data_IF_665734565939
#
_entry.id   IF_665734565939
#
_cell.length_a   1.000
_cell.length_b   1.000
_cell.length_c   1.000
_cell.angle_alpha   90.00
_cell.angle_beta   90.00
_cell.angle_gamma   90.00
#
_symmetry.space_group_name_H-M   'P 1'
#
loop_
_entity.id
_entity.type
_entity.pdbx_description
1 polymer ?
2 non-polymer ?
3 water ?
#
# COMPACT_ATOMS: atom_id res chain seq x y z
N UNK A 7 -6.54 -29.55 0.05
CA UNK A 7 -5.33 -29.96 -0.73
C UNK A 7 -4.77 -28.78 -1.52
N UNK A 8 -5.21 -27.58 -1.18
CA UNK A 8 -4.75 -26.38 -1.86
C UNK A 8 -4.33 -25.32 -0.86
N UNK A 9 -4.64 -25.56 0.42
CA UNK A 9 -4.28 -24.63 1.46
C UNK A 9 -5.42 -23.75 1.91
N UNK A 10 -6.50 -23.70 1.14
CA UNK A 10 -7.65 -22.87 1.50
C UNK A 10 -8.75 -23.69 2.19
N UNK A 11 -9.31 -23.13 3.26
CA UNK A 11 -10.37 -23.79 3.99
C UNK A 11 -11.70 -23.11 3.64
N UNK A 12 -12.76 -23.91 3.51
CA UNK A 12 -14.06 -23.37 3.18
C UNK A 12 -15.11 -23.98 4.09
N UNK A 13 -16.15 -23.21 4.39
CA UNK A 13 -17.23 -23.71 5.23
C UNK A 13 -18.11 -24.56 4.31
N UNK A 14 -18.31 -25.83 4.68
CA UNK A 14 -19.15 -26.71 3.86
C UNK A 14 -20.61 -26.61 4.29
N UNK A 15 -21.48 -26.27 3.35
CA UNK A 15 -22.91 -26.13 3.62
C UNK A 15 -23.66 -27.44 3.40
N UNK A 16 -24.89 -27.52 3.93
CA UNK A 16 -25.72 -28.71 3.74
C UNK A 16 -26.75 -28.42 2.64
N UNK A 17 -27.65 -29.37 2.42
CA UNK A 17 -28.67 -29.20 1.39
C UNK A 17 -29.55 -27.99 1.69
N UNK A 18 -29.84 -27.78 2.97
CA UNK A 18 -30.67 -26.66 3.37
C UNK A 18 -29.94 -25.33 3.16
N UNK A 19 -28.62 -25.42 2.94
CA UNK A 19 -27.83 -24.22 2.74
C UNK A 19 -27.34 -23.66 4.06
N UNK A 20 -27.25 -24.54 5.06
CA UNK A 20 -26.80 -24.16 6.39
C UNK A 20 -25.37 -24.61 6.65
N UNK A 21 -24.69 -23.88 7.51
CA UNK A 21 -23.32 -24.22 7.84
C UNK A 21 -22.90 -23.58 9.14
N UNK A 22 -22.09 -24.29 9.90
CA UNK A 22 -21.60 -23.77 11.16
C UNK A 22 -20.25 -24.40 11.44
N UNK A 23 -19.36 -23.62 12.03
CA UNK A 23 -18.04 -24.10 12.36
C UNK A 23 -17.42 -23.14 13.36
N UNK A 24 -16.32 -23.55 13.96
CA UNK A 24 -15.61 -22.71 14.91
C UNK A 24 -14.18 -22.58 14.40
N UNK A 25 -13.77 -21.34 14.15
CA UNK A 25 -12.42 -21.09 13.65
C UNK A 25 -11.70 -20.07 14.53
N UNK A 26 -10.39 -19.98 14.38
CA UNK A 26 -9.60 -19.05 15.18
C UNK A 26 -8.67 -18.26 14.27
N UNK A 27 -8.98 -16.99 14.06
CA UNK A 27 -8.12 -16.17 13.22
C UNK A 27 -6.76 -16.10 13.91
N UNK A 28 -5.71 -16.30 13.13
CA UNK A 28 -4.34 -16.28 13.64
C UNK A 28 -3.68 -14.91 13.49
N UNK A 29 -2.65 -14.65 14.30
CA UNK A 29 -1.89 -13.40 14.30
C UNK A 29 -0.90 -13.35 13.13
N UNK A 30 -0.18 -12.23 12.98
CA UNK A 30 0.79 -12.09 11.91
C UNK A 30 1.77 -13.27 11.96
N UNK A 31 2.16 -13.76 10.80
CA UNK A 31 3.09 -14.88 10.70
C UNK A 31 4.47 -14.45 11.18
N UNK A 32 4.82 -13.20 10.90
CA UNK A 32 6.09 -12.62 11.32
C UNK A 32 5.89 -11.25 11.92
N UNK A 33 6.91 -10.73 12.59
CA UNK A 33 6.83 -9.43 13.23
C UNK A 33 6.50 -8.27 12.30
N UNK A 34 6.96 -8.34 11.06
CA UNK A 34 6.70 -7.27 10.12
C UNK A 34 5.52 -7.59 9.18
N UNK A 35 4.76 -8.62 9.51
CA UNK A 35 3.63 -9.01 8.68
C UNK A 35 2.32 -8.53 9.30
N UNK A 36 1.22 -8.69 8.56
CA UNK A 36 -0.10 -8.30 9.04
C UNK A 36 -0.94 -9.55 9.13
N UNK A 37 -1.90 -9.58 10.07
CA UNK A 37 -2.75 -10.77 10.21
C UNK A 37 -3.78 -10.86 9.07
N UNK A 38 -3.94 -9.78 8.32
CA UNK A 38 -4.91 -9.76 7.21
C UNK A 38 -4.35 -9.15 5.93
N UNK A 39 -4.85 -9.62 4.80
CA UNK A 39 -4.46 -9.13 3.50
C UNK A 39 -5.72 -8.54 2.87
N UNK A 40 -5.62 -7.34 2.32
CA UNK A 40 -6.77 -6.70 1.70
C UNK A 40 -6.63 -6.78 0.19
N UNK A 41 -7.68 -7.26 -0.47
CA UNK A 41 -7.62 -7.38 -1.92
C UNK A 41 -8.86 -6.76 -2.53
N UNK A 42 -8.65 -5.98 -3.59
CA UNK A 42 -9.75 -5.32 -4.31
C UNK A 42 -9.78 -5.91 -5.71
N UNK A 43 -10.97 -5.97 -6.32
CA UNK A 43 -11.08 -6.48 -7.68
C UNK A 43 -12.42 -6.18 -8.31
N UNK A 44 -12.56 -6.57 -9.57
CA UNK A 44 -13.79 -6.35 -10.34
C UNK A 44 -14.30 -7.68 -10.86
N UNK A 45 -15.62 -7.77 -11.00
CA UNK A 45 -16.24 -8.99 -11.49
C UNK A 45 -17.61 -8.67 -12.07
N UNK A 46 -17.75 -8.83 -13.38
CA UNK A 46 -19.01 -8.54 -14.04
C UNK A 46 -19.04 -9.20 -15.40
N UNK A 47 -20.24 -9.44 -15.91
CA UNK A 47 -20.44 -10.08 -17.19
C UNK A 47 -21.17 -9.15 -18.15
N UNK A 48 -20.69 -9.11 -19.39
CA UNK A 48 -21.30 -8.30 -20.45
C UNK A 48 -21.05 -9.00 -21.76
N UNK A 49 -22.02 -8.91 -22.67
CA UNK A 49 -21.88 -9.53 -23.98
C UNK A 49 -21.50 -11.00 -23.92
N UNK A 50 -22.02 -11.70 -22.90
CA UNK A 50 -21.72 -13.11 -22.74
C UNK A 50 -20.30 -13.38 -22.29
N UNK A 51 -19.60 -12.35 -21.81
CA UNK A 51 -18.22 -12.54 -21.38
C UNK A 51 -17.97 -11.98 -19.97
N UNK A 52 -17.05 -12.64 -19.25
CA UNK A 52 -16.71 -12.23 -17.90
C UNK A 52 -15.39 -11.49 -17.78
N UNK A 53 -15.39 -10.46 -16.94
CA UNK A 53 -14.19 -9.70 -16.63
C UNK A 53 -14.04 -9.92 -15.13
N UNK A 54 -13.06 -10.72 -14.76
CA UNK A 54 -12.78 -11.07 -13.38
C UNK A 54 -11.29 -10.86 -13.18
N UNK A 55 -10.93 -9.72 -12.61
CA UNK A 55 -9.52 -9.40 -12.40
C UNK A 55 -9.26 -8.62 -11.12
N UNK A 56 -8.03 -8.68 -10.64
CA UNK A 56 -7.66 -7.93 -9.45
C UNK A 56 -7.56 -6.48 -9.91
N UNK A 57 -7.74 -5.57 -8.96
CA UNK A 57 -7.67 -4.13 -9.24
C UNK A 57 -6.42 -3.52 -8.61
N UNK A 58 -5.61 -2.87 -9.42
CA UNK A 58 -4.38 -2.25 -8.96
C UNK A 58 -4.59 -1.20 -7.85
N UNK A 59 -5.85 -0.86 -7.55
CA UNK A 59 -6.11 0.12 -6.48
C UNK A 59 -5.85 -0.54 -5.14
N UNK A 60 -5.63 -1.86 -5.17
CA UNK A 60 -5.33 -2.59 -3.94
C UNK A 60 -4.09 -1.97 -3.31
N UNK A 61 -3.15 -1.54 -4.16
CA UNK A 61 -1.97 -0.85 -3.66
C UNK A 61 -1.98 0.61 -4.12
N UNK A 62 -3.17 1.20 -4.12
CA UNK A 62 -3.34 2.60 -4.47
C UNK A 62 -3.16 3.05 -5.92
N UNK A 63 -3.03 2.10 -6.84
CA UNK A 63 -2.82 2.45 -8.24
C UNK A 63 -4.08 2.32 -9.08
N UNK A 64 -4.85 3.40 -9.18
CA UNK A 64 -6.08 3.42 -9.96
C UNK A 64 -5.82 3.57 -11.46
N UNK A 65 -4.66 4.12 -11.82
CA UNK A 65 -4.30 4.34 -13.22
C UNK A 65 -4.10 3.05 -14.02
N UNK A 66 -3.59 2.02 -13.34
CA UNK A 66 -3.32 0.76 -14.01
C UNK A 66 -4.51 -0.17 -14.14
N UNK A 67 -5.70 0.33 -13.78
CA UNK A 67 -6.90 -0.46 -13.89
C UNK A 67 -7.83 0.19 -14.91
N UNK A 68 -8.15 -0.53 -16.00
CA UNK A 68 -9.02 -0.01 -17.05
C UNK A 68 -10.46 0.22 -16.62
N UNK A 69 -10.94 -0.64 -15.71
CA UNK A 69 -12.30 -0.52 -15.21
C UNK A 69 -12.46 0.78 -14.43
N UNK A 70 -11.61 0.97 -13.42
CA UNK A 70 -11.64 2.20 -12.64
C UNK A 70 -11.53 3.40 -13.58
N UNK A 71 -10.70 3.28 -14.60
CA UNK A 71 -10.55 4.38 -15.56
C UNK A 71 -11.87 4.64 -16.25
N UNK A 72 -12.51 3.57 -16.69
CA UNK A 72 -13.79 3.64 -17.40
C UNK A 72 -14.85 4.22 -16.48
N UNK A 73 -14.97 3.65 -15.29
CA UNK A 73 -15.95 4.11 -14.31
C UNK A 73 -15.79 5.60 -14.07
N UNK A 74 -14.56 6.04 -13.85
CA UNK A 74 -14.28 7.43 -13.57
C UNK A 74 -14.49 8.36 -14.77
N UNK A 75 -13.79 8.09 -15.86
CA UNK A 75 -13.88 8.90 -17.07
C UNK A 75 -15.30 9.11 -17.57
N UNK A 76 -16.17 8.12 -17.33
CA UNK A 76 -17.55 8.21 -17.77
C UNK A 76 -18.52 8.63 -16.66
N UNK A 77 -17.97 9.00 -15.51
CA UNK A 77 -18.78 9.43 -14.37
C UNK A 77 -19.99 8.52 -14.12
N UNK A 78 -19.77 7.21 -14.25
CA UNK A 78 -20.83 6.22 -14.08
C UNK A 78 -21.61 6.32 -12.77
N UNK A 79 -20.91 6.70 -11.71
CA UNK A 79 -21.55 6.84 -10.40
C UNK A 79 -22.70 7.85 -10.51
N UNK A 80 -22.53 8.85 -11.37
CA UNK A 80 -23.54 9.89 -11.57
C UNK A 80 -24.34 9.76 -12.87
N UNK A 81 -23.78 9.14 -13.90
CA UNK A 81 -24.51 9.02 -15.16
C UNK A 81 -25.19 7.67 -15.35
N UNK A 82 -24.83 6.68 -14.55
CA UNK A 82 -25.42 5.35 -14.71
C UNK A 82 -25.23 4.46 -13.48
N UNK A 83 -26.00 4.75 -12.43
CA UNK A 83 -25.91 3.99 -11.18
C UNK A 83 -25.83 2.48 -11.37
N UNK A 84 -26.73 1.94 -12.17
CA UNK A 84 -26.81 0.51 -12.46
C UNK A 84 -25.44 -0.02 -12.87
N UNK A 85 -24.93 0.52 -13.96
CA UNK A 85 -23.64 0.13 -14.49
C UNK A 85 -22.58 0.23 -13.40
N UNK A 86 -22.60 1.33 -12.64
CA UNK A 86 -21.65 1.54 -11.57
C UNK A 86 -21.62 0.36 -10.59
N UNK A 87 -22.79 -0.07 -10.10
CA UNK A 87 -22.86 -1.18 -9.16
C UNK A 87 -22.25 -2.46 -9.71
N UNK A 88 -22.51 -2.72 -10.99
CA UNK A 88 -21.99 -3.90 -11.67
C UNK A 88 -20.46 -3.87 -11.78
N UNK A 89 -19.92 -2.73 -12.16
CA UNK A 89 -18.47 -2.59 -12.36
C UNK A 89 -17.60 -2.13 -11.18
N UNK A 90 -18.21 -1.61 -10.13
CA UNK A 90 -17.46 -1.09 -8.98
C UNK A 90 -16.47 -2.07 -8.36
N UNK A 91 -15.39 -1.52 -7.80
CA UNK A 91 -14.39 -2.36 -7.15
C UNK A 91 -15.01 -3.05 -5.94
N UNK A 92 -14.53 -4.25 -5.65
CA UNK A 92 -15.02 -5.05 -4.53
C UNK A 92 -13.85 -5.46 -3.63
N UNK A 93 -13.96 -5.16 -2.35
CA UNK A 93 -12.91 -5.50 -1.39
C UNK A 93 -13.20 -6.78 -0.62
N UNK A 94 -12.19 -7.62 -0.49
CA UNK A 94 -12.31 -8.84 0.29
C UNK A 94 -11.06 -8.97 1.14
N UNK A 95 -11.01 -10.02 1.94
CA UNK A 95 -9.88 -10.20 2.84
C UNK A 95 -9.41 -11.63 2.90
N UNK A 96 -8.19 -11.79 3.38
CA UNK A 96 -7.54 -13.08 3.55
C UNK A 96 -6.93 -13.11 4.94
N UNK A 97 -6.89 -14.29 5.55
CA UNK A 97 -6.27 -14.46 6.85
C UNK A 97 -5.84 -15.91 6.98
N UNK A 98 -5.03 -16.18 8.00
CA UNK A 98 -4.62 -17.55 8.28
C UNK A 98 -5.53 -17.93 9.44
N UNK A 99 -6.05 -19.14 9.44
CA UNK A 99 -6.91 -19.55 10.55
C UNK A 99 -6.56 -20.94 11.02
N UNK A 100 -7.03 -21.25 12.22
CA UNK A 100 -6.86 -22.55 12.84
C UNK A 100 -8.30 -23.04 12.97
N UNK A 101 -8.61 -24.14 12.30
CA UNK A 101 -9.95 -24.71 12.38
C UNK A 101 -10.10 -25.40 13.71
N UNK A 102 -11.10 -24.98 14.49
CA UNK A 102 -11.33 -25.56 15.81
C UNK A 102 -12.36 -26.67 15.68
N UNK A 103 -13.54 -26.31 15.20
CA UNK A 103 -14.62 -27.27 15.01
C UNK A 103 -15.19 -27.19 13.61
N UNK A 104 -15.24 -28.33 12.94
CA UNK A 104 -15.79 -28.39 11.58
C UNK A 104 -16.64 -29.65 11.48
N UNK A 105 -17.88 -29.61 11.99
CA UNK A 105 -18.80 -30.75 11.96
C UNK A 105 -18.89 -31.44 10.60
N UNK A 106 -18.96 -30.66 9.52
CA UNK A 106 -19.07 -31.23 8.18
C UNK A 106 -17.81 -31.89 7.62
N UNK A 107 -16.65 -31.56 8.18
CA UNK A 107 -15.40 -32.13 7.71
C UNK A 107 -14.41 -32.13 8.87
N UNK A 108 -14.64 -32.96 9.89
CA UNK A 108 -13.84 -33.09 11.09
C UNK A 108 -12.35 -33.21 10.88
N UNK A 109 -11.93 -33.66 9.71
CA UNK A 109 -10.52 -33.82 9.40
C UNK A 109 -9.75 -32.49 9.32
N UNK A 110 -10.48 -31.39 9.21
CA UNK A 110 -9.85 -30.07 9.14
C UNK A 110 -9.48 -29.53 10.52
N UNK A 111 -10.18 -30.01 11.54
CA UNK A 111 -9.96 -29.56 12.90
C UNK A 111 -8.52 -29.70 13.35
N UNK A 112 -7.98 -28.61 13.90
CA UNK A 112 -6.62 -28.60 14.38
C UNK A 112 -5.61 -28.22 13.31
N UNK A 113 -6.08 -27.96 12.10
CA UNK A 113 -5.18 -27.59 11.01
C UNK A 113 -5.25 -26.11 10.65
N UNK A 114 -4.17 -25.61 10.04
CA UNK A 114 -4.07 -24.22 9.62
C UNK A 114 -4.31 -24.08 8.11
N UNK A 115 -5.13 -23.11 7.72
CA UNK A 115 -5.43 -22.86 6.31
C UNK A 115 -5.57 -21.35 6.10
N UNK A 116 -5.61 -20.94 4.83
CA UNK A 116 -5.85 -19.54 4.52
C UNK A 116 -7.37 -19.49 4.35
N UNK A 117 -7.97 -18.37 4.73
CA UNK A 117 -9.42 -18.20 4.68
C UNK A 117 -9.77 -16.84 4.12
N UNK A 118 -10.68 -16.79 3.15
CA UNK A 118 -11.07 -15.50 2.56
C UNK A 118 -12.44 -15.09 3.13
N UNK A 119 -12.68 -13.78 3.20
CA UNK A 119 -13.97 -13.32 3.72
C UNK A 119 -14.25 -11.88 3.33
N UNK A 120 -15.49 -11.45 3.56
CA UNK A 120 -15.89 -10.11 3.21
C UNK A 120 -16.10 -9.16 4.36
N UNK A 121 -16.68 -8.00 4.04
CA UNK A 121 -16.93 -6.94 4.99
C UNK A 121 -17.79 -7.35 6.19
N UNK A 122 -18.81 -8.17 5.94
CA UNK A 122 -19.71 -8.62 7.00
C UNK A 122 -18.96 -9.26 8.17
N UNK A 123 -17.95 -10.05 7.85
CA UNK A 123 -17.17 -10.72 8.88
C UNK A 123 -16.01 -9.84 9.35
N UNK A 124 -15.45 -9.05 8.45
CA UNK A 124 -14.35 -8.18 8.80
C UNK A 124 -14.79 -7.16 9.86
N UNK A 125 -16.04 -6.70 9.76
CA UNK A 125 -16.55 -5.73 10.72
C UNK A 125 -16.67 -6.31 12.11
N UNK A 126 -16.99 -7.59 12.20
CA UNK A 126 -17.12 -8.26 13.50
C UNK A 126 -15.74 -8.33 14.17
N UNK A 127 -14.70 -8.52 13.37
CA UNK A 127 -13.33 -8.58 13.89
C UNK A 127 -12.94 -7.21 14.42
N UNK A 128 -13.24 -6.19 13.64
CA UNK A 128 -12.91 -4.82 13.99
C UNK A 128 -13.76 -4.27 15.15
N UNK A 129 -15.01 -4.70 15.23
CA UNK A 129 -15.90 -4.22 16.30
C UNK A 129 -15.38 -4.69 17.66
N UNK A 130 -14.57 -5.75 17.65
CA UNK A 130 -14.00 -6.30 18.87
C UNK A 130 -12.86 -5.44 19.42
N UNK A 131 -12.15 -4.76 18.52
CA UNK A 131 -11.02 -3.93 18.92
C UNK A 131 -11.35 -2.44 18.93
N UNK A 132 -12.21 -2.00 18.01
CA UNK A 132 -12.59 -0.58 17.93
C UNK A 132 -13.73 -0.26 18.88
N UNK A 133 -13.46 -0.37 20.18
CA UNK A 133 -14.46 -0.16 21.21
C UNK A 133 -14.39 1.23 21.86
N UNK A 134 -15.38 1.54 22.69
CA UNK A 134 -15.41 2.84 23.38
C UNK A 134 -14.69 2.73 24.72
N UNK A 135 -13.39 3.01 24.71
CA UNK A 135 -12.59 2.92 25.92
C UNK A 135 -12.88 4.05 26.90
N UNK A 136 -13.70 5.01 26.48
CA UNK A 136 -14.06 6.12 27.35
C UNK A 136 -15.11 5.60 28.34
N UNK A 137 -15.93 4.67 27.88
CA UNK A 137 -16.97 4.07 28.71
C UNK A 137 -16.50 2.77 29.38
N UNK A 138 -15.19 2.52 29.34
CA UNK A 138 -14.65 1.34 29.96
C UNK A 138 -14.64 0.06 29.13
N UNK A 139 -15.09 0.13 27.88
CA UNK A 139 -15.08 -1.07 27.06
C UNK A 139 -13.66 -1.60 26.89
N UNK A 140 -13.51 -2.90 26.99
CA UNK A 140 -12.23 -3.57 26.86
C UNK A 140 -11.98 -4.02 25.43
N UNK A 141 -10.97 -3.45 24.77
CA UNK A 141 -10.73 -3.91 23.40
C UNK A 141 -10.26 -5.36 23.45
N UNK A 142 -10.44 -6.08 22.34
CA UNK A 142 -10.01 -7.47 22.24
C UNK A 142 -9.42 -7.72 20.85
N UNK A 143 -8.17 -8.21 20.82
CA UNK A 143 -7.52 -8.56 19.55
C UNK A 143 -7.83 -10.04 19.41
N UNK A 144 -8.83 -10.39 18.60
CA UNK A 144 -9.22 -11.78 18.43
C UNK A 144 -8.15 -12.70 17.81
N UNK A 145 -7.14 -12.11 17.18
CA UNK A 145 -6.09 -12.91 16.57
C UNK A 145 -4.96 -13.27 17.52
N UNK A 146 -4.99 -12.77 18.75
CA UNK A 146 -3.92 -13.10 19.70
C UNK A 146 -4.08 -14.55 20.17
N UNK A 147 -3.00 -15.34 20.12
CA UNK A 147 -3.02 -16.75 20.55
C UNK A 147 -3.30 -16.94 22.04
N UNK A 148 -3.04 -15.91 22.83
CA UNK A 148 -3.24 -15.97 24.27
C UNK A 148 -4.52 -15.30 24.74
N UNK A 149 -4.85 -14.15 24.13
CA UNK A 149 -6.02 -13.41 24.53
C UNK A 149 -6.98 -13.10 23.40
N UNK A 150 -6.92 -13.91 22.35
CA UNK A 150 -7.80 -13.72 21.24
C UNK A 150 -9.10 -14.45 21.58
N UNK A 151 -9.91 -14.73 20.57
CA UNK A 151 -11.18 -15.42 20.80
C UNK A 151 -11.61 -16.24 19.58
N UNK A 152 -12.18 -17.42 19.83
CA UNK A 152 -12.65 -18.27 18.73
C UNK A 152 -13.87 -17.61 18.10
N UNK A 153 -14.04 -17.84 16.80
CA UNK A 153 -15.17 -17.28 16.08
C UNK A 153 -16.09 -18.40 15.58
N UNK A 154 -17.38 -18.23 15.82
CA UNK A 154 -18.35 -19.21 15.37
C UNK A 154 -18.87 -18.74 14.03
N UNK A 155 -18.66 -19.56 13.00
CA UNK A 155 -19.13 -19.24 11.67
C UNK A 155 -20.52 -19.84 11.49
N UNK A 156 -21.51 -18.98 11.24
CA UNK A 156 -22.87 -19.45 11.02
C UNK A 156 -23.42 -18.89 9.71
N UNK A 157 -23.91 -19.78 8.86
CA UNK A 157 -24.49 -19.37 7.59
C UNK A 157 -25.92 -19.87 7.47
N UNK A 158 -26.77 -19.04 6.92
CA UNK A 158 -28.17 -19.37 6.71
C UNK A 158 -28.57 -18.74 5.39
N UNK A 159 -29.43 -19.42 4.63
CA UNK A 159 -29.88 -18.87 3.37
C UNK A 159 -31.01 -17.90 3.62
N UNK A 160 -30.76 -16.63 3.33
CA UNK A 160 -31.75 -15.57 3.51
C UNK A 160 -31.97 -14.85 2.17
N UNK A 161 -33.20 -14.88 1.67
CA UNK A 161 -33.51 -14.22 0.41
C UNK A 161 -32.57 -14.72 -0.69
N UNK A 162 -32.28 -16.01 -0.67
CA UNK A 162 -31.41 -16.58 -1.68
C UNK A 162 -29.91 -16.40 -1.46
N UNK A 163 -29.53 -15.57 -0.50
CA UNK A 163 -28.12 -15.32 -0.20
C UNK A 163 -27.64 -16.00 1.09
N UNK A 164 -26.33 -16.18 1.19
CA UNK A 164 -25.75 -16.77 2.39
C UNK A 164 -25.64 -15.66 3.42
N UNK A 165 -26.37 -15.81 4.52
CA UNK A 165 -26.36 -14.81 5.59
C UNK A 165 -25.48 -15.27 6.75
N UNK A 166 -24.61 -14.39 7.22
CA UNK A 166 -23.69 -14.69 8.32
C UNK A 166 -23.99 -13.93 9.60
N UNK A 167 -25.19 -13.36 9.69
CA UNK A 167 -25.58 -12.59 10.86
C UNK A 167 -25.36 -13.25 12.21
N UNK A 168 -25.61 -14.55 12.30
CA UNK A 168 -25.45 -15.26 13.56
C UNK A 168 -24.02 -15.61 13.92
N UNK A 169 -23.08 -15.33 13.04
CA UNK A 169 -21.68 -15.60 13.32
C UNK A 169 -21.28 -14.61 14.40
N UNK A 170 -20.39 -15.01 15.31
CA UNK A 170 -19.98 -14.13 16.37
C UNK A 170 -18.75 -14.70 17.07
N UNK A 171 -18.11 -13.85 17.87
CA UNK A 171 -16.94 -14.29 18.63
C UNK A 171 -17.41 -14.78 19.99
N UNK A 172 -16.73 -15.80 20.51
CA UNK A 172 -17.08 -16.35 21.81
C UNK A 172 -16.16 -15.62 22.82
N UNK A 173 -16.16 -16.09 24.07
CA UNK A 173 -15.33 -15.48 25.10
C UNK A 173 -13.85 -15.69 24.81
N UNK A 174 -13.01 -14.79 25.34
CA UNK A 174 -11.58 -14.91 25.13
C UNK A 174 -11.04 -16.23 25.64
N UNK A 175 -10.01 -16.75 24.97
CA UNK A 175 -9.38 -18.00 25.36
C UNK A 175 -8.05 -18.13 24.66
N UNK A 176 -7.09 -18.73 25.37
CA UNK A 176 -5.77 -18.97 24.81
C UNK A 176 -5.91 -20.22 23.98
N UNK A 177 -5.13 -20.34 22.91
CA UNK A 177 -5.19 -21.53 22.08
C UNK A 177 -4.60 -22.65 22.91
N UNK A 178 -5.25 -23.82 22.92
CA UNK A 178 -4.72 -24.95 23.70
C UNK A 178 -3.32 -25.32 23.24
N UNK A 179 -2.43 -25.61 24.18
CA UNK A 179 -1.06 -26.01 23.86
C UNK A 179 -0.23 -24.91 23.23
N UNK A 180 -0.74 -23.69 23.23
CA UNK A 180 -0.02 -22.56 22.63
C UNK A 180 1.32 -22.30 23.33
N UNK A 181 1.39 -22.62 24.62
CA UNK A 181 2.62 -22.42 25.37
C UNK A 181 3.69 -23.43 25.00
N UNK A 182 3.25 -24.56 24.44
CA UNK A 182 4.18 -25.60 24.01
C UNK A 182 4.88 -25.08 22.75
N UNK A 183 6.20 -24.92 22.83
CA UNK A 183 6.96 -24.39 21.71
C UNK A 183 6.88 -25.15 20.39
N UNK A 184 6.84 -26.48 20.47
CA UNK A 184 6.75 -27.28 19.26
C UNK A 184 5.42 -27.05 18.56
N UNK A 185 4.34 -26.97 19.34
CA UNK A 185 3.02 -26.72 18.78
C UNK A 185 3.01 -25.34 18.15
N UNK A 186 3.51 -24.36 18.91
CA UNK A 186 3.57 -22.96 18.48
C UNK A 186 4.42 -22.79 17.23
N UNK A 187 5.52 -23.54 17.17
CA UNK A 187 6.43 -23.49 16.03
C UNK A 187 5.75 -24.04 14.78
N UNK A 188 4.96 -25.10 14.95
CA UNK A 188 4.27 -25.74 13.84
C UNK A 188 3.06 -24.90 13.39
N UNK A 189 2.47 -24.20 14.35
CA UNK A 189 1.31 -23.37 14.05
C UNK A 189 1.75 -22.23 13.11
N UNK A 190 2.77 -21.47 13.52
CA UNK A 190 3.27 -20.39 12.67
C UNK A 190 3.89 -20.95 11.39
N UNK A 191 4.36 -22.19 11.45
CA UNK A 191 4.98 -22.84 10.30
C UNK A 191 3.97 -23.08 9.19
N UNK A 192 2.76 -23.51 9.56
CA UNK A 192 1.71 -23.77 8.58
C UNK A 192 1.01 -22.52 8.06
N UNK A 193 1.30 -21.37 8.66
CA UNK A 193 0.67 -20.13 8.21
C UNK A 193 1.32 -19.73 6.89
N UNK A 194 0.51 -19.31 5.92
CA UNK A 194 1.08 -18.89 4.65
C UNK A 194 1.34 -17.39 4.67
N UNK A 195 2.18 -16.96 3.75
CA UNK A 195 2.57 -15.56 3.59
C UNK A 195 1.38 -14.79 2.97
N UNK A 196 0.68 -14.00 3.78
CA UNK A 196 -0.48 -13.26 3.27
C UNK A 196 -0.14 -12.14 2.29
N UNK A 197 1.04 -11.53 2.40
CA UNK A 197 1.42 -10.48 1.45
C UNK A 197 1.54 -11.08 0.04
N UNK A 198 1.63 -12.40 -0.03
CA UNK A 198 1.75 -13.10 -1.30
C UNK A 198 0.49 -12.87 -2.15
N UNK A 199 -0.66 -12.74 -1.49
CA UNK A 199 -1.94 -12.52 -2.16
C UNK A 199 -2.02 -11.15 -2.84
N UNK A 200 -1.19 -10.22 -2.40
CA UNK A 200 -1.21 -8.87 -2.97
C UNK A 200 0.09 -8.43 -3.63
N UNK A 201 0.94 -9.40 -3.98
CA UNK A 201 2.21 -9.10 -4.61
C UNK A 201 2.03 -8.60 -6.05
N UNK A 202 3.10 -8.03 -6.61
CA UNK A 202 3.08 -7.48 -7.95
C UNK A 202 2.62 -8.44 -9.04
N UNK A 203 3.02 -9.71 -8.94
CA UNK A 203 2.65 -10.69 -9.95
C UNK A 203 1.15 -11.02 -9.95
N UNK A 204 0.40 -10.51 -8.97
CA UNK A 204 -1.03 -10.81 -8.93
C UNK A 204 -1.81 -9.78 -9.72
N UNK A 205 -1.09 -8.92 -10.43
CA UNK A 205 -1.73 -7.88 -11.22
C UNK A 205 -1.19 -7.86 -12.63
N UNK A 206 -2.09 -8.03 -13.59
CA UNK A 206 -1.72 -8.00 -15.00
C UNK A 206 -1.49 -6.55 -15.42
N UNK A 207 -0.67 -6.39 -16.45
CA UNK A 207 -0.35 -5.08 -16.98
C UNK A 207 -1.62 -4.38 -17.44
N UNK A 208 -1.54 -3.06 -17.59
CA UNK A 208 -2.68 -2.28 -18.02
C UNK A 208 -3.16 -2.70 -19.40
N UNK A 209 -2.24 -2.85 -20.34
CA UNK A 209 -2.60 -3.24 -21.70
C UNK A 209 -3.34 -4.56 -21.76
N UNK A 210 -2.92 -5.54 -20.97
CA UNK A 210 -3.62 -6.83 -21.01
C UNK A 210 -5.04 -6.68 -20.47
N UNK A 211 -5.18 -5.98 -19.35
CA UNK A 211 -6.48 -5.77 -18.76
C UNK A 211 -7.39 -4.97 -19.69
N UNK A 212 -6.85 -3.91 -20.27
CA UNK A 212 -7.63 -3.05 -21.15
C UNK A 212 -8.13 -3.84 -22.35
N UNK A 213 -7.25 -4.69 -22.88
CA UNK A 213 -7.59 -5.51 -24.03
C UNK A 213 -8.80 -6.38 -23.66
N UNK A 214 -8.70 -7.06 -22.53
CA UNK A 214 -9.80 -7.92 -22.08
C UNK A 214 -11.04 -7.09 -21.77
N UNK A 215 -10.85 -5.97 -21.09
CA UNK A 215 -11.98 -5.11 -20.73
C UNK A 215 -12.75 -4.69 -21.99
N UNK A 216 -12.01 -4.23 -23.00
CA UNK A 216 -12.65 -3.81 -24.23
C UNK A 216 -13.40 -4.91 -24.95
N UNK A 217 -12.85 -6.13 -24.96
CA UNK A 217 -13.57 -7.20 -25.63
C UNK A 217 -14.84 -7.53 -24.85
N UNK A 218 -14.80 -7.39 -23.52
CA UNK A 218 -15.97 -7.67 -22.71
C UNK A 218 -17.04 -6.62 -22.96
N UNK A 219 -16.65 -5.35 -23.01
CA UNK A 219 -17.62 -4.28 -23.25
C UNK A 219 -17.99 -4.20 -24.73
N UNK A 220 -17.17 -4.82 -25.58
CA UNK A 220 -17.41 -4.76 -27.00
C UNK A 220 -16.87 -3.40 -27.41
N UNK A 221 -16.26 -2.74 -26.43
CA UNK A 221 -15.69 -1.41 -26.57
C UNK A 221 -16.78 -0.38 -26.86
N UNK B 9 21.31 18.43 7.06
CA UNK B 9 20.60 19.52 6.32
C UNK B 9 19.98 19.07 5.00
N UNK B 10 18.79 19.59 4.73
CA UNK B 10 18.09 19.27 3.51
C UNK B 10 18.38 20.35 2.48
N UNK B 11 18.68 19.93 1.25
CA UNK B 11 18.96 20.87 0.18
C UNK B 11 17.68 21.12 -0.59
N UNK B 12 17.50 22.35 -1.07
CA UNK B 12 16.31 22.70 -1.83
C UNK B 12 16.69 23.60 -3.00
N UNK B 13 15.94 23.50 -4.09
CA UNK B 13 16.20 24.30 -5.29
C UNK B 13 15.53 25.68 -5.22
N UNK B 14 16.29 26.73 -4.91
CA UNK B 14 15.71 28.06 -4.85
C UNK B 14 15.32 28.52 -6.24
N UNK B 15 14.12 29.08 -6.37
CA UNK B 15 13.61 29.58 -7.65
C UNK B 15 13.88 31.09 -7.69
N UNK B 16 14.04 31.64 -8.89
CA UNK B 16 14.29 33.07 -9.02
C UNK B 16 12.99 33.86 -8.99
N UNK B 17 13.09 35.17 -9.24
CA UNK B 17 11.93 36.05 -9.23
C UNK B 17 10.82 35.57 -10.16
N UNK B 18 11.18 34.91 -11.25
CA UNK B 18 10.20 34.42 -12.21
C UNK B 18 9.75 32.99 -11.92
N UNK B 19 10.21 32.44 -10.80
CA UNK B 19 9.82 31.07 -10.46
C UNK B 19 10.53 30.01 -11.29
N UNK B 20 11.72 30.34 -11.78
CA UNK B 20 12.52 29.40 -12.58
C UNK B 20 13.67 28.91 -11.71
N UNK B 21 14.13 27.69 -11.98
CA UNK B 21 15.22 27.13 -11.21
C UNK B 21 16.16 26.30 -12.05
N UNK B 22 17.41 26.22 -11.63
CA UNK B 22 18.40 25.46 -12.38
C UNK B 22 19.52 24.99 -11.46
N UNK B 23 19.91 23.73 -11.60
CA UNK B 23 20.98 23.15 -10.78
C UNK B 23 21.39 21.76 -11.26
N UNK B 24 22.60 21.36 -10.89
CA UNK B 24 23.10 20.03 -11.25
C UNK B 24 23.42 19.33 -9.93
N UNK B 25 22.80 18.16 -9.74
CA UNK B 25 23.02 17.38 -8.53
C UNK B 25 23.39 15.94 -8.85
N UNK B 26 23.92 15.23 -7.86
CA UNK B 26 24.34 13.84 -8.05
C UNK B 26 23.72 12.95 -6.97
N UNK B 27 22.78 12.09 -7.36
CA UNK B 27 22.17 11.19 -6.39
C UNK B 27 23.25 10.20 -5.99
N UNK B 28 23.41 10.01 -4.68
CA UNK B 28 24.42 9.11 -4.16
C UNK B 28 23.91 7.68 -3.93
N UNK B 29 24.81 6.69 -3.92
CA UNK B 29 24.47 5.28 -3.71
C UNK B 29 24.10 5.02 -2.26
N UNK B 30 23.63 3.81 -1.97
CA UNK B 30 23.26 3.45 -0.61
C UNK B 30 24.46 3.77 0.31
N UNK B 31 24.16 4.37 1.47
CA UNK B 31 25.17 4.75 2.45
C UNK B 31 25.94 3.54 2.94
N UNK B 32 25.23 2.44 3.15
CA UNK B 32 25.87 1.21 3.59
C UNK B 32 25.30 0.11 2.67
N UNK B 33 26.02 -1.00 2.54
CA UNK B 33 25.56 -2.08 1.68
C UNK B 33 24.27 -2.66 2.24
N UNK B 34 23.97 -2.28 3.48
CA UNK B 34 22.77 -2.74 4.15
C UNK B 34 21.58 -1.88 3.77
N UNK B 35 21.84 -0.60 3.48
CA UNK B 35 20.79 0.35 3.13
C UNK B 35 20.39 0.37 1.66
N UNK B 36 19.60 1.37 1.31
CA UNK B 36 19.11 1.56 -0.06
C UNK B 36 19.42 2.99 -0.46
N UNK B 37 19.51 3.26 -1.77
CA UNK B 37 19.82 4.63 -2.23
C UNK B 37 18.63 5.60 -2.10
N UNK B 38 17.42 5.06 -1.97
CA UNK B 38 16.23 5.92 -1.85
C UNK B 38 15.26 5.45 -0.77
N UNK B 39 14.52 6.40 -0.20
CA UNK B 39 13.52 6.11 0.81
C UNK B 39 12.19 6.62 0.23
N UNK B 40 11.14 5.81 0.35
CA UNK B 40 9.83 6.19 -0.16
C UNK B 40 8.95 6.47 1.05
N UNK B 41 8.19 7.56 0.99
CA UNK B 41 7.34 7.95 2.11
C UNK B 41 6.02 8.53 1.59
N UNK B 42 4.91 7.96 2.05
CA UNK B 42 3.60 8.42 1.60
C UNK B 42 2.93 9.29 2.65
N UNK B 43 2.25 10.35 2.20
CA UNK B 43 1.58 11.26 3.11
C UNK B 43 0.17 11.61 2.66
N UNK B 44 -0.58 12.23 3.57
CA UNK B 44 -1.92 12.75 3.29
C UNK B 44 -1.83 14.18 3.78
N UNK B 45 -2.50 15.10 3.08
CA UNK B 45 -2.48 16.49 3.48
C UNK B 45 -3.68 17.19 2.90
N UNK B 46 -4.61 17.60 3.76
CA UNK B 46 -5.81 18.28 3.32
C UNK B 46 -6.46 19.10 4.42
N UNK B 47 -7.31 20.03 4.02
CA UNK B 47 -8.01 20.90 4.97
C UNK B 47 -9.53 20.75 4.90
N UNK B 48 -10.17 20.72 6.06
CA UNK B 48 -11.62 20.60 6.16
C UNK B 48 -12.12 21.48 7.30
N UNK B 49 -13.16 22.26 7.03
CA UNK B 49 -13.75 23.11 8.04
C UNK B 49 -12.68 23.87 8.81
N UNK B 50 -11.76 24.47 8.08
CA UNK B 50 -10.70 25.25 8.72
C UNK B 50 -9.65 24.47 9.47
N UNK B 51 -9.62 23.15 9.32
CA UNK B 51 -8.62 22.36 10.00
C UNK B 51 -7.83 21.46 9.07
N UNK B 52 -6.56 21.26 9.41
CA UNK B 52 -5.69 20.44 8.60
C UNK B 52 -5.38 19.05 9.15
N UNK B 53 -5.29 18.10 8.23
CA UNK B 53 -4.91 16.73 8.55
C UNK B 53 -3.65 16.58 7.72
N UNK B 54 -2.51 16.49 8.40
CA UNK B 54 -1.20 16.37 7.76
C UNK B 54 -0.51 15.22 8.46
N UNK B 55 -0.51 14.05 7.83
CA UNK B 55 0.09 12.87 8.47
C UNK B 55 0.74 11.90 7.50
N UNK B 56 1.69 11.13 8.00
CA UNK B 56 2.33 10.10 7.20
C UNK B 56 1.30 8.99 7.05
N UNK B 57 1.43 8.19 6.00
CA UNK B 57 0.51 7.10 5.72
C UNK B 57 1.17 5.74 5.89
N UNK B 58 0.51 4.87 6.67
CA UNK B 58 0.99 3.52 6.92
C UNK B 58 1.11 2.70 5.65
N UNK B 59 0.45 3.12 4.58
CA UNK B 59 0.52 2.38 3.33
C UNK B 59 1.97 2.34 2.87
N UNK B 60 2.79 3.26 3.41
CA UNK B 60 4.21 3.31 3.07
C UNK B 60 4.82 1.92 3.21
N UNK B 61 4.51 1.25 4.31
CA UNK B 61 5.04 -0.11 4.51
C UNK B 61 3.98 -1.19 4.31
N UNK B 62 3.08 -0.95 3.36
CA UNK B 62 2.04 -1.90 3.03
C UNK B 62 0.87 -2.10 3.97
N UNK B 63 0.72 -1.23 4.96
CA UNK B 63 -0.36 -1.37 5.91
C UNK B 63 -1.41 -0.27 5.69
N UNK B 64 -2.35 -0.55 4.79
CA UNK B 64 -3.41 0.40 4.46
C UNK B 64 -4.50 0.58 5.53
N UNK B 65 -4.80 -0.48 6.27
CA UNK B 65 -5.82 -0.44 7.32
C UNK B 65 -5.47 0.47 8.50
N UNK B 66 -4.17 0.66 8.76
CA UNK B 66 -3.74 1.50 9.88
C UNK B 66 -3.87 2.99 9.57
N UNK B 67 -4.35 3.29 8.37
CA UNK B 67 -4.56 4.67 7.97
C UNK B 67 -6.05 4.90 7.72
N UNK B 68 -6.59 5.86 8.55
CA UNK B 68 -8.04 6.27 8.52
C UNK B 68 -8.41 6.95 7.20
N UNK B 69 -7.45 7.63 6.57
CA UNK B 69 -7.74 8.30 5.30
C UNK B 69 -7.87 7.30 4.15
N UNK B 70 -6.99 6.31 4.11
CA UNK B 70 -7.07 5.28 3.07
C UNK B 70 -8.37 4.50 3.24
N UNK B 71 -8.75 4.20 4.49
CA UNK B 71 -9.97 3.45 4.74
C UNK B 71 -11.20 4.16 4.16
N UNK B 72 -11.26 5.48 4.37
CA UNK B 72 -12.37 6.36 3.93
C UNK B 72 -12.38 6.49 2.39
N UNK B 73 -11.19 6.64 1.81
CA UNK B 73 -11.06 6.78 0.36
C UNK B 73 -11.57 5.49 -0.29
N UNK B 74 -11.15 4.35 0.25
CA UNK B 74 -11.57 3.06 -0.29
C UNK B 74 -13.06 2.81 -0.04
N UNK B 75 -13.47 2.88 1.22
CA UNK B 75 -14.86 2.65 1.60
C UNK B 75 -15.86 3.47 0.80
N UNK B 76 -15.52 4.73 0.57
CA UNK B 76 -16.40 5.61 -0.19
C UNK B 76 -16.05 5.61 -1.67
N UNK B 77 -15.08 4.79 -2.05
CA UNK B 77 -14.65 4.68 -3.44
C UNK B 77 -14.52 6.06 -4.06
N UNK B 78 -13.94 6.99 -3.30
CA UNK B 78 -13.78 8.38 -3.71
C UNK B 78 -13.25 8.63 -5.11
N UNK B 79 -12.28 7.84 -5.53
CA UNK B 79 -11.70 8.02 -6.86
C UNK B 79 -12.78 8.02 -7.93
N UNK B 80 -13.73 7.10 -7.80
CA UNK B 80 -14.80 6.96 -8.78
C UNK B 80 -16.10 7.71 -8.42
N UNK B 81 -16.26 8.17 -7.18
CA UNK B 81 -17.49 8.86 -6.81
C UNK B 81 -17.33 10.31 -6.41
N UNK B 82 -16.09 10.79 -6.34
CA UNK B 82 -15.87 12.18 -5.95
C UNK B 82 -14.42 12.60 -6.25
N UNK B 83 -14.13 12.82 -7.53
CA UNK B 83 -12.80 13.21 -7.96
C UNK B 83 -12.21 14.35 -7.13
N UNK B 84 -13.01 15.40 -6.93
CA UNK B 84 -12.56 16.57 -6.18
C UNK B 84 -12.08 16.19 -4.78
N UNK B 85 -12.89 15.43 -4.07
CA UNK B 85 -12.56 15.01 -2.71
C UNK B 85 -11.34 14.08 -2.77
N UNK B 86 -11.31 13.12 -3.68
CA UNK B 86 -10.17 12.19 -3.78
C UNK B 86 -8.90 13.02 -3.98
N UNK B 87 -8.90 13.95 -4.94
CA UNK B 87 -7.74 14.79 -5.20
C UNK B 87 -7.26 15.50 -3.94
N UNK B 88 -8.16 15.66 -2.97
CA UNK B 88 -7.80 16.32 -1.72
C UNK B 88 -7.17 15.31 -0.73
N UNK B 89 -7.85 14.19 -0.53
CA UNK B 89 -7.39 13.16 0.41
C UNK B 89 -6.40 12.12 -0.06
N UNK B 90 -6.29 11.97 -1.37
CA UNK B 90 -5.40 10.96 -1.94
C UNK B 90 -4.03 10.86 -1.28
N UNK B 91 -3.47 9.65 -1.25
CA UNK B 91 -2.14 9.51 -0.70
C UNK B 91 -1.17 10.15 -1.70
N UNK B 92 -0.13 10.77 -1.17
CA UNK B 92 0.86 11.44 -1.99
C UNK B 92 2.21 10.84 -1.64
N UNK B 93 2.89 10.27 -2.63
CA UNK B 93 4.18 9.63 -2.40
C UNK B 93 5.35 10.60 -2.50
N UNK B 94 6.29 10.44 -1.59
CA UNK B 94 7.48 11.28 -1.52
C UNK B 94 8.74 10.41 -1.62
N UNK B 95 9.83 11.01 -2.07
CA UNK B 95 11.08 10.26 -2.19
C UNK B 95 12.23 11.03 -1.56
N UNK B 96 13.09 10.31 -0.84
CA UNK B 96 14.26 10.93 -0.20
C UNK B 96 15.54 10.31 -0.72
N UNK B 97 16.58 11.13 -0.85
CA UNK B 97 17.86 10.64 -1.33
C UNK B 97 18.98 11.50 -0.78
N UNK B 98 20.20 10.96 -0.82
CA UNK B 98 21.39 11.72 -0.42
C UNK B 98 21.93 12.21 -1.75
N UNK B 99 22.26 13.49 -1.83
CA UNK B 99 22.80 14.04 -3.07
C UNK B 99 24.06 14.86 -2.85
N UNK B 100 24.85 14.97 -3.91
CA UNK B 100 26.06 15.76 -3.90
C UNK B 100 25.73 16.90 -4.85
N UNK B 101 25.63 18.11 -4.32
CA UNK B 101 25.32 19.26 -5.17
C UNK B 101 26.52 19.59 -6.05
N UNK B 102 26.32 19.59 -7.36
CA UNK B 102 27.39 19.89 -8.28
C UNK B 102 27.44 21.38 -8.61
N UNK B 103 26.36 21.89 -9.21
CA UNK B 103 26.27 23.30 -9.56
C UNK B 103 24.99 23.88 -8.96
N UNK B 104 25.11 25.01 -8.27
CA UNK B 104 23.95 25.66 -7.66
C UNK B 104 24.08 27.18 -7.83
N UNK B 105 23.78 27.69 -9.04
CA UNK B 105 23.85 29.12 -9.37
C UNK B 105 23.28 30.04 -8.29
N UNK B 106 22.08 29.72 -7.82
CA UNK B 106 21.40 30.50 -6.81
C UNK B 106 22.08 30.43 -5.43
N UNK B 107 22.90 29.40 -5.22
CA UNK B 107 23.59 29.25 -3.94
C UNK B 107 24.92 28.50 -4.03
N UNK B 108 25.89 29.07 -4.76
CA UNK B 108 27.23 28.50 -4.97
C UNK B 108 27.88 27.89 -3.74
N UNK B 109 27.51 28.37 -2.56
CA UNK B 109 28.07 27.83 -1.33
C UNK B 109 27.64 26.39 -1.05
N UNK B 110 26.66 25.90 -1.79
CA UNK B 110 26.19 24.54 -1.61
C UNK B 110 27.05 23.51 -2.36
N UNK B 111 27.63 23.96 -3.46
CA UNK B 111 28.45 23.12 -4.33
C UNK B 111 29.53 22.29 -3.65
N UNK B 112 29.64 21.03 -4.06
CA UNK B 112 30.63 20.14 -3.48
C UNK B 112 30.25 19.58 -2.12
N UNK B 113 29.06 19.92 -1.62
CA UNK B 113 28.62 19.43 -0.33
C UNK B 113 27.48 18.42 -0.47
N UNK B 114 27.29 17.60 0.56
CA UNK B 114 26.26 16.56 0.57
C UNK B 114 25.06 16.86 1.47
N UNK B 115 23.86 16.62 0.97
CA UNK B 115 22.63 16.87 1.73
C UNK B 115 21.59 15.78 1.45
N UNK B 116 20.48 15.82 2.16
CA UNK B 116 19.40 14.89 1.87
C UNK B 116 18.50 15.73 0.97
N UNK B 117 17.74 15.07 0.10
CA UNK B 117 16.89 15.78 -0.84
C UNK B 117 15.59 15.01 -1.08
N UNK B 118 14.50 15.74 -1.22
CA UNK B 118 13.20 15.13 -1.44
C UNK B 118 12.66 15.47 -2.84
N UNK B 119 11.83 14.59 -3.38
CA UNK B 119 11.26 14.80 -4.70
C UNK B 119 10.04 13.93 -4.90
N UNK B 120 9.33 14.14 -5.99
CA UNK B 120 8.14 13.37 -6.27
C UNK B 120 8.24 12.44 -7.47
N UNK B 121 7.08 11.92 -7.88
CA UNK B 121 6.98 11.01 -9.01
C UNK B 121 7.63 11.49 -10.29
N UNK B 122 7.49 12.77 -10.58
CA UNK B 122 8.06 13.35 -11.79
C UNK B 122 9.57 13.11 -11.90
N UNK B 123 10.26 13.19 -10.78
CA UNK B 123 11.70 12.99 -10.73
C UNK B 123 12.02 11.51 -10.66
N UNK B 124 11.32 10.82 -9.79
CA UNK B 124 11.52 9.39 -9.61
C UNK B 124 11.41 8.63 -10.92
N UNK B 125 10.47 9.02 -11.77
CA UNK B 125 10.31 8.29 -13.04
C UNK B 125 11.50 8.44 -13.97
N UNK B 126 12.18 9.57 -13.88
CA UNK B 126 13.34 9.77 -14.73
C UNK B 126 14.46 8.85 -14.22
N UNK B 127 14.60 8.74 -12.90
CA UNK B 127 15.61 7.88 -12.30
C UNK B 127 15.32 6.43 -12.69
N UNK B 128 14.05 6.05 -12.62
CA UNK B 128 13.69 4.67 -12.94
C UNK B 128 13.83 4.35 -14.43
N UNK B 129 13.60 5.34 -15.29
CA UNK B 129 13.71 5.12 -16.73
C UNK B 129 15.13 4.79 -17.15
N UNK B 130 16.11 5.25 -16.37
CA UNK B 130 17.51 4.98 -16.68
C UNK B 130 17.84 3.49 -16.48
N UNK B 131 17.07 2.84 -15.61
CA UNK B 131 17.26 1.41 -15.33
C UNK B 131 16.34 0.54 -16.18
N UNK B 132 15.04 0.85 -16.16
CA UNK B 132 14.06 0.06 -16.90
C UNK B 132 14.06 0.35 -18.40
N UNK B 133 15.15 -0.03 -19.06
CA UNK B 133 15.29 0.18 -20.50
C UNK B 133 14.89 -1.10 -21.23
N UNK B 134 14.80 -1.03 -22.55
CA UNK B 134 14.43 -2.23 -23.30
C UNK B 134 15.70 -2.99 -23.62
N UNK B 135 16.07 -3.90 -22.72
CA UNK B 135 17.30 -4.68 -22.91
C UNK B 135 17.20 -5.65 -24.09
N UNK B 136 16.00 -5.80 -24.64
CA UNK B 136 15.78 -6.71 -25.77
C UNK B 136 15.96 -5.99 -27.10
N UNK B 137 16.18 -4.68 -27.03
CA UNK B 137 16.38 -3.86 -28.22
C UNK B 137 17.71 -3.11 -28.15
N UNK B 138 18.65 -3.67 -27.41
CA UNK B 138 19.97 -3.07 -27.31
C UNK B 138 20.20 -1.99 -26.27
N UNK B 139 19.17 -1.63 -25.52
CA UNK B 139 19.36 -0.59 -24.49
C UNK B 139 20.08 -1.21 -23.29
N UNK B 140 20.94 -0.43 -22.65
CA UNK B 140 21.68 -0.90 -21.48
C UNK B 140 21.33 -0.02 -20.28
N UNK B 141 21.06 -0.63 -19.12
CA UNK B 141 20.70 0.08 -17.89
C UNK B 141 21.80 1.01 -17.42
N UNK B 142 21.41 2.04 -16.69
CA UNK B 142 22.33 2.99 -16.11
C UNK B 142 21.89 3.26 -14.68
N UNK B 143 22.75 2.94 -13.73
CA UNK B 143 22.45 3.19 -12.31
C UNK B 143 23.03 4.59 -12.06
N UNK B 144 22.16 5.59 -12.10
CA UNK B 144 22.55 6.98 -11.91
C UNK B 144 23.23 7.31 -10.60
N UNK B 145 23.06 6.44 -9.60
CA UNK B 145 23.65 6.65 -8.29
C UNK B 145 25.04 6.05 -8.09
N UNK B 146 25.56 5.35 -9.10
CA UNK B 146 26.89 4.78 -8.98
C UNK B 146 27.92 5.90 -9.05
N UNK B 147 28.85 5.93 -8.08
CA UNK B 147 29.88 6.98 -8.05
C UNK B 147 30.86 6.93 -9.21
N UNK B 148 30.98 5.78 -9.85
CA UNK B 148 31.92 5.62 -10.97
C UNK B 148 31.24 5.63 -12.31
N UNK B 149 30.06 5.02 -12.39
CA UNK B 149 29.33 4.93 -13.64
C UNK B 149 27.92 5.49 -13.62
N UNK B 150 27.65 6.33 -12.62
CA UNK B 150 26.35 6.96 -12.51
C UNK B 150 26.36 8.19 -13.41
N UNK B 151 25.47 9.13 -13.16
CA UNK B 151 25.40 10.33 -14.00
C UNK B 151 24.78 11.53 -13.26
N UNK B 152 25.29 12.73 -13.55
CA UNK B 152 24.76 13.93 -12.93
C UNK B 152 23.38 14.23 -13.50
N UNK B 153 22.57 14.94 -12.72
CA UNK B 153 21.21 15.27 -13.12
C UNK B 153 20.99 16.79 -13.13
N UNK B 154 20.47 17.32 -14.22
CA UNK B 154 20.21 18.74 -14.30
C UNK B 154 18.77 18.95 -13.85
N UNK B 155 18.63 19.55 -12.69
CA UNK B 155 17.33 19.82 -12.11
C UNK B 155 16.89 21.23 -12.48
N UNK B 156 15.84 21.35 -13.27
CA UNK B 156 15.35 22.67 -13.65
C UNK B 156 13.84 22.80 -13.58
N UNK B 157 13.41 24.00 -13.20
CA UNK B 157 12.00 24.30 -13.03
C UNK B 157 11.59 25.60 -13.70
N UNK B 158 10.34 25.61 -14.16
CA UNK B 158 9.75 26.78 -14.80
C UNK B 158 8.26 26.67 -14.49
N UNK B 159 7.65 27.80 -14.10
CA UNK B 159 6.24 27.80 -13.77
C UNK B 159 5.36 27.56 -14.99
N UNK B 160 4.51 26.56 -14.90
CA UNK B 160 3.62 26.18 -16.00
C UNK B 160 2.20 26.03 -15.49
N UNK B 161 1.28 26.84 -16.03
CA UNK B 161 -0.12 26.78 -15.65
C UNK B 161 -0.35 26.85 -14.14
N UNK B 162 0.48 27.63 -13.45
CA UNK B 162 0.32 27.78 -12.01
C UNK B 162 1.03 26.75 -11.16
N UNK B 163 1.94 25.98 -11.74
CA UNK B 163 2.68 24.97 -10.96
C UNK B 163 4.15 24.93 -11.33
N UNK B 164 4.98 24.46 -10.40
CA UNK B 164 6.40 24.31 -10.67
C UNK B 164 6.48 23.07 -11.56
N UNK B 165 7.05 23.21 -12.76
CA UNK B 165 7.16 22.12 -13.71
C UNK B 165 8.63 21.70 -13.88
N UNK B 166 8.90 20.39 -13.72
CA UNK B 166 10.26 19.86 -13.83
C UNK B 166 10.52 19.06 -15.11
N UNK B 167 9.59 19.09 -16.05
CA UNK B 167 9.72 18.35 -17.31
C UNK B 167 11.10 18.45 -17.95
N UNK B 168 11.71 19.62 -17.87
CA UNK B 168 13.01 19.84 -18.48
C UNK B 168 14.21 19.19 -17.78
N UNK B 169 14.00 18.67 -16.58
CA UNK B 169 15.08 18.00 -15.84
C UNK B 169 15.51 16.75 -16.61
N UNK B 170 16.79 16.41 -16.56
CA UNK B 170 17.30 15.22 -17.26
C UNK B 170 18.68 14.82 -16.80
N UNK B 171 19.04 13.55 -17.02
CA UNK B 171 20.36 13.05 -16.66
C UNK B 171 21.34 13.35 -17.79
N UNK B 172 22.56 13.70 -17.41
CA UNK B 172 23.60 14.00 -18.38
C UNK B 172 24.32 12.71 -18.70
N UNK B 173 25.39 12.79 -19.51
CA UNK B 173 26.20 11.64 -19.86
C UNK B 173 26.75 11.08 -18.56
N UNK B 174 27.11 9.80 -18.57
CA UNK B 174 27.66 9.15 -17.39
C UNK B 174 29.03 9.69 -17.04
N UNK B 175 29.34 9.77 -15.75
CA UNK B 175 30.63 10.26 -15.32
C UNK B 175 30.95 9.78 -13.92
N UNK B 176 32.24 9.79 -13.59
CA UNK B 176 32.66 9.38 -12.27
C UNK B 176 32.73 10.63 -11.40
N UNK B 177 32.41 10.47 -10.12
CA UNK B 177 32.46 11.59 -9.20
C UNK B 177 33.93 11.98 -9.04
N UNK B 178 34.26 13.24 -9.36
CA UNK B 178 35.65 13.70 -9.26
C UNK B 178 36.26 13.39 -7.89
N UNK B 179 37.43 12.76 -7.92
CA UNK B 179 38.18 12.42 -6.70
C UNK B 179 37.60 11.27 -5.90
N UNK B 180 36.57 10.62 -6.43
CA UNK B 180 35.93 9.52 -5.73
C UNK B 180 36.92 8.45 -5.25
N UNK B 181 38.00 8.25 -6.01
CA UNK B 181 38.99 7.26 -5.65
C UNK B 181 39.84 7.65 -4.45
N UNK B 182 39.84 8.95 -4.13
CA UNK B 182 40.59 9.43 -2.97
C UNK B 182 39.83 8.93 -1.76
N UNK B 183 40.30 7.85 -1.13
CA UNK B 183 39.61 7.28 0.03
C UNK B 183 39.36 8.28 1.15
N UNK B 184 40.01 9.43 1.09
CA UNK B 184 39.80 10.45 2.12
C UNK B 184 38.49 11.14 1.79
N UNK B 185 38.42 11.66 0.57
CA UNK B 185 37.21 12.34 0.10
C UNK B 185 36.02 11.37 0.05
N UNK B 186 36.31 10.10 -0.21
CA UNK B 186 35.28 9.07 -0.31
C UNK B 186 34.69 8.78 1.07
N UNK B 187 35.55 8.55 2.06
CA UNK B 187 35.09 8.27 3.41
C UNK B 187 34.36 9.51 3.91
N UNK B 188 34.82 10.68 3.48
CA UNK B 188 34.21 11.95 3.87
C UNK B 188 32.82 12.03 3.22
N UNK B 189 32.77 11.69 1.94
CA UNK B 189 31.53 11.71 1.16
C UNK B 189 30.42 10.88 1.80
N UNK B 190 30.72 9.62 2.09
CA UNK B 190 29.73 8.74 2.72
C UNK B 190 29.40 9.16 4.14
N UNK B 191 30.25 9.99 4.74
CA UNK B 191 30.01 10.46 6.11
C UNK B 191 28.88 11.47 6.13
N UNK B 192 28.90 12.42 5.19
CA UNK B 192 27.86 13.45 5.12
C UNK B 192 26.50 12.82 4.88
N UNK B 193 26.49 11.65 4.26
CA UNK B 193 25.25 10.94 3.97
C UNK B 193 24.50 10.60 5.24
N UNK B 194 23.19 10.77 5.20
CA UNK B 194 22.34 10.46 6.34
C UNK B 194 21.68 9.09 6.13
N UNK B 195 21.20 8.49 7.22
CA UNK B 195 20.53 7.21 7.13
C UNK B 195 19.08 7.46 6.71
N UNK B 196 18.80 7.24 5.44
CA UNK B 196 17.49 7.46 4.86
C UNK B 196 16.35 6.68 5.54
N UNK B 197 16.66 5.48 6.02
CA UNK B 197 15.64 4.64 6.67
C UNK B 197 15.04 5.29 7.91
N UNK B 198 15.72 6.29 8.46
CA UNK B 198 15.21 6.96 9.64
C UNK B 198 13.90 7.67 9.30
N UNK B 199 13.77 8.15 8.07
CA UNK B 199 12.56 8.84 7.65
C UNK B 199 11.36 7.95 7.35
N UNK B 200 11.55 6.64 7.47
CA UNK B 200 10.47 5.68 7.25
C UNK B 200 10.40 4.69 8.40
N UNK B 201 11.04 5.03 9.52
CA UNK B 201 11.03 4.16 10.69
C UNK B 201 9.69 4.20 11.42
N UNK B 202 9.43 3.18 12.23
CA UNK B 202 8.19 3.05 12.97
C UNK B 202 7.69 4.30 13.68
N UNK B 203 8.62 5.00 14.33
CA UNK B 203 8.31 6.22 15.08
C UNK B 203 7.73 7.36 14.26
N UNK B 204 7.85 7.28 12.93
CA UNK B 204 7.34 8.34 12.07
C UNK B 204 5.86 8.17 11.75
N UNK B 205 5.25 7.11 12.26
CA UNK B 205 3.83 6.89 11.99
C UNK B 205 3.05 6.84 13.29
N UNK B 206 2.08 7.75 13.45
CA UNK B 206 1.24 7.75 14.64
C UNK B 206 0.32 6.53 14.56
N UNK B 207 -0.14 6.07 15.72
CA UNK B 207 -1.03 4.91 15.78
C UNK B 207 -2.33 5.22 15.09
N UNK B 208 -3.06 4.18 14.69
CA UNK B 208 -4.33 4.35 14.04
C UNK B 208 -5.32 5.13 14.92
N UNK B 209 -5.30 4.83 16.22
CA UNK B 209 -6.22 5.48 17.15
C UNK B 209 -6.04 6.99 17.22
N UNK B 210 -4.80 7.44 17.28
CA UNK B 210 -4.54 8.86 17.34
C UNK B 210 -4.95 9.46 15.99
N UNK B 211 -4.60 8.76 14.92
CA UNK B 211 -4.94 9.20 13.57
C UNK B 211 -6.44 9.24 13.33
N UNK B 212 -7.14 8.23 13.83
CA UNK B 212 -8.59 8.16 13.64
C UNK B 212 -9.31 9.31 14.34
N UNK B 213 -8.82 9.73 15.50
CA UNK B 213 -9.46 10.83 16.21
C UNK B 213 -9.23 12.13 15.45
N UNK B 214 -7.99 12.37 15.04
CA UNK B 214 -7.69 13.59 14.29
C UNK B 214 -8.46 13.62 12.97
N UNK B 215 -8.53 12.49 12.27
CA UNK B 215 -9.25 12.44 11.00
C UNK B 215 -10.73 12.74 11.25
N UNK B 216 -11.25 12.23 12.36
CA UNK B 216 -12.65 12.43 12.68
C UNK B 216 -13.04 13.84 13.12
N UNK B 217 -12.11 14.56 13.74
CA UNK B 217 -12.43 15.92 14.14
C UNK B 217 -12.28 16.87 12.96
N UNK B 218 -11.41 16.51 12.03
CA UNK B 218 -11.21 17.32 10.84
C UNK B 218 -12.44 17.14 9.96
N UNK B 219 -12.93 15.90 9.85
CA UNK B 219 -14.13 15.63 9.06
C UNK B 219 -15.36 16.27 9.70
N UNK B 220 -15.28 16.48 11.00
CA UNK B 220 -16.39 17.09 11.72
C UNK B 220 -17.67 16.29 11.64
X LIG C 1 -10.20 -0.93 -10.63
X LIG D 1 -3.35 6.62 3.97
#
# INVERSE_FOLDING_TARGET
>A
KGFSSEDKGEWKLKLDASGNGQAVIRFLPAKTDDALPFAILVNHGFKKNGKWYIETCSSTHGDYDSCPVCQYISKNDLYNTNKTEYSQLKRKTSYWANILVVKDPQAPDNEGKVFKYRFGKKIWDKINAMIAVDTEMGETPVDVTCPWEGANFVLKVKQVSGFSNYDESKFLNQSAIPNIDDESFQKELFEQMVDLSEMTSKDKFKSFEELNTKFNQVLGTAALGGAAAAAAS
>B
KGFSSEDKGEWKLKLDASGNGQAVIRFLPAKTDDALPFAILVNHGFKKNGKWYIETCSSTHGDYDSCPVCQYISKNDLYNTNKTEYSQLKRKTSYWANILVVKDPQAPDNEGKVFKYRFGKKIWDKINAMIAVDTEMGETPVDVTCPWEGANFVLKVKQVSGFSNYDESKFLNQSAIPNIDDESFQKELFEQMVDLSEMTSKDKFKSFEELNTKFNQVLGTAALGGAAAAAAS
>C hetero
1 ZN ZN
>D hetero
1 ZN ZN
#
